data_IF_502677844743
#
_entry.id   IF_502677844743
#
_cell.length_a   1.000
_cell.length_b   1.000
_cell.length_c   1.000
_cell.angle_alpha   90.00
_cell.angle_beta   90.00
_cell.angle_gamma   90.00
#
_symmetry.space_group_name_H-M   'P 1'
#
loop_
_entity.id
_entity.type
_entity.pdbx_description
1 polymer ?
#
# COMPACT_ATOMS: atom_id res chain seq x y z
N UNK A 1 10.88 -5.68 -19.10
CA UNK A 1 9.95 -4.43 -18.35
C UNK A 1 11.08 -4.55 -17.02
N UNK A 2 11.37 -3.60 -16.62
CA UNK A 2 12.13 -3.23 -15.43
C UNK A 2 11.42 -2.76 -14.43
N UNK A 3 10.76 -3.80 -13.15
CA UNK A 3 10.30 -3.30 -11.68
C UNK A 3 11.55 -2.93 -11.04
N UNK A 4 11.46 -1.24 -10.75
CA UNK A 4 12.62 -0.64 -9.62
C UNK A 4 11.67 -0.80 -8.05
N UNK A 5 12.41 -1.05 -7.10
CA UNK A 5 11.62 -1.19 -5.98
C UNK A 5 11.68 0.78 -5.46
N UNK A 6 11.03 1.03 -4.80
CA UNK A 6 10.94 2.51 -4.51
C UNK A 6 11.18 2.01 -2.85
N UNK A 7 9.98 1.34 -2.48
CA UNK A 7 9.88 1.17 -0.68
C UNK A 7 9.95 -0.30 -0.87
N UNK A 8 10.70 -0.86 0.19
CA UNK A 8 10.77 -2.43 -0.12
C UNK A 8 9.60 -2.81 1.17
N UNK A 9 9.02 -3.97 1.25
CA UNK A 9 8.45 -4.57 2.12
C UNK A 9 8.39 -3.74 3.70
N UNK A 10 7.21 -3.28 3.75
CA UNK A 10 7.45 -2.58 5.74
C UNK A 10 6.13 -2.90 5.63
N UNK A 11 6.17 -3.42 7.26
CA UNK A 11 4.86 -3.77 7.97
C UNK A 11 4.08 -2.61 8.87
N UNK A 12 2.75 -2.86 8.44
CA UNK A 12 1.92 -1.80 8.80
C UNK A 12 0.90 -2.02 9.95
N UNK A 13 0.23 -1.38 10.67
CA UNK A 13 -0.79 -1.58 11.51
C UNK A 13 -2.35 -0.65 10.84
N UNK A 14 -3.16 -1.06 10.11
CA UNK A 14 -4.53 -0.43 9.32
C UNK A 14 -5.44 -0.40 10.82
N UNK A 15 -5.96 0.82 10.69
CA UNK A 15 -6.63 0.93 11.49
C UNK A 15 -7.62 0.79 10.67
N UNK A 16 -9.22 0.15 10.98
CA UNK A 16 -10.36 -0.52 10.08
C UNK A 16 -11.39 0.39 11.04
N UNK A 17 -12.56 0.03 10.28
CA UNK A 17 -14.02 0.73 11.18
C UNK A 17 -13.88 0.32 12.83
N UNK A 18 -14.80 0.29 13.28
CA UNK A 18 -15.25 -0.41 14.65
C UNK A 18 -14.16 -0.87 15.41
N UNK A 19 -13.08 0.31 15.73
CA UNK A 19 -11.69 -0.58 16.26
C UNK A 19 -11.03 -1.98 15.93
N UNK A 20 -11.65 -2.88 14.76
CA UNK A 20 -10.59 -3.60 13.84
C UNK A 20 -9.51 -2.97 13.38
N UNK A 21 -8.20 -3.82 13.95
CA UNK A 21 -6.77 -3.36 12.92
C UNK A 21 -6.57 -4.74 12.23
N UNK A 22 -6.03 -4.53 11.16
CA UNK A 22 -5.58 -5.80 10.00
C UNK A 22 -4.26 -5.26 10.03
N UNK A 23 -3.55 -6.14 10.33
CA UNK A 23 -1.67 -6.32 10.41
C UNK A 23 -1.59 -6.63 8.85
N UNK A 24 -0.77 -5.41 7.94
CA UNK A 24 -0.99 -5.86 6.31
C UNK A 24 1.05 -5.47 6.33
N UNK A 25 1.50 -5.90 4.95
CA UNK A 25 2.55 -5.37 4.26
C UNK A 25 2.57 -4.80 2.99
N UNK A 26 3.37 -3.64 2.98
CA UNK A 26 2.93 -2.79 2.05
C UNK A 26 4.37 -2.58 1.15
N UNK A 27 4.49 -2.43 -0.42
CA UNK A 27 6.05 -2.06 -0.85
C UNK A 27 5.41 -1.10 -1.89
N UNK A 28 6.36 -0.24 -1.94
CA UNK A 28 5.88 1.07 -2.93
C UNK A 28 6.70 0.41 -4.24
N UNK A 29 6.81 0.00 -5.40
CA UNK A 29 7.38 0.09 -6.86
C UNK A 29 7.65 0.86 -7.90
N UNK A 30 8.17 0.62 -8.95
CA UNK A 30 7.90 1.33 -10.19
C UNK A 30 7.83 0.65 -11.03
N UNK A 31 7.02 0.79 -12.03
CA UNK A 31 7.07 -0.50 -13.44
C UNK A 31 6.97 0.55 -14.37
N UNK A 32 7.84 0.53 -15.72
CA UNK A 32 7.87 1.74 -16.55
C UNK A 32 7.73 3.07 -16.13
N UNK A 33 7.05 3.83 -16.03
CA UNK A 33 6.89 5.51 -16.24
C UNK A 33 5.83 5.40 -14.64
N UNK A 34 5.24 4.46 -14.22
CA UNK A 34 4.19 4.43 -13.83
C UNK A 34 4.45 3.45 -11.96
N UNK A 35 4.25 4.81 -11.00
CA UNK A 35 4.01 4.22 -9.40
C UNK A 35 2.67 3.03 -8.68
N UNK A 36 3.26 2.23 -8.13
CA UNK A 36 2.25 1.19 -7.76
C UNK A 36 2.84 1.33 -6.02
N UNK A 37 1.43 0.82 -5.66
CA UNK A 37 1.60 0.40 -4.46
C UNK A 37 1.08 -0.95 -4.05
N UNK A 38 1.51 -2.00 -3.38
CA UNK A 38 1.57 -3.25 -3.67
C UNK A 38 0.99 -3.65 -1.79
N UNK A 39 0.09 -4.12 -2.05
CA UNK A 39 -0.78 -4.63 -0.12
C UNK A 39 -1.02 -6.24 -0.24
N UNK A 40 -0.42 -6.85 1.15
CA UNK A 40 -0.02 -7.83 1.05
C UNK A 40 -0.89 -8.32 2.81
N UNK A 41 -1.43 -9.44 2.98
CA UNK A 41 -1.70 -9.29 4.64
C UNK A 41 -0.24 -10.13 5.26
N UNK A 42 -0.24 -10.82 6.26
CA UNK A 42 0.51 -11.29 7.54
C UNK A 42 0.93 -12.40 6.81
N UNK A 43 0.19 -13.18 5.94
CA UNK A 43 0.06 -14.89 5.24
C UNK A 43 1.31 -13.95 3.80
N UNK A 44 1.10 -13.10 3.49
CA UNK A 44 1.45 -12.85 2.32
C UNK A 44 0.69 -12.77 0.89
N UNK A 45 -0.55 -12.75 1.52
CA UNK A 45 -1.67 -12.99 0.83
C UNK A 45 -1.76 -11.78 -0.32
N UNK A 46 -2.35 -11.73 -1.01
CA UNK A 46 -2.02 -10.41 -2.42
C UNK A 46 -3.79 -9.83 -1.82
N UNK A 47 -3.32 -8.73 -1.39
CA UNK A 47 -4.92 -7.89 -0.61
C UNK A 47 -5.18 -7.21 -2.12
N UNK A 48 -4.04 -5.92 -2.46
CA UNK A 48 -4.74 -4.94 -3.98
C UNK A 48 -3.26 -4.51 -3.97
N UNK A 49 -3.54 -4.15 -5.35
CA UNK A 49 -2.54 -3.26 -5.92
C UNK A 49 -2.83 -1.75 -6.63
N UNK A 50 -2.64 -0.88 -5.82
CA UNK A 50 -2.99 0.64 -6.44
C UNK A 50 -1.84 1.09 -7.30
N UNK A 51 -2.19 2.00 -8.67
CA UNK A 51 -1.66 2.75 -9.22
C UNK A 51 -1.26 4.37 -8.24
N UNK A 52 -0.23 4.52 -8.34
CA UNK A 52 -0.31 5.95 -7.53
C UNK A 52 -0.30 7.10 -8.87
N UNK A 53 -0.86 8.27 -8.60
CA UNK A 53 -0.92 9.55 -10.07
C UNK A 53 0.54 9.89 -10.18
N UNK A 54 0.93 10.12 -10.96
CA UNK A 54 2.20 11.21 -11.46
C UNK A 54 1.65 12.46 -10.72
N UNK A 55 3.09 12.84 -9.33
CA UNK A 55 3.32 13.54 -8.71
C UNK A 55 3.01 13.49 -7.35
N UNK A 56 2.48 12.20 -7.12
CA UNK A 56 2.52 11.80 -5.41
C UNK A 56 3.62 10.61 -5.08
N UNK A 57 4.80 11.51 -5.45
CA UNK A 57 5.81 11.49 -5.22
C UNK A 57 6.06 11.59 -3.03
N UNK A 58 5.85 10.35 -2.06
CA UNK A 58 5.52 10.51 -1.23
C UNK A 58 6.26 10.27 -0.13
N UNK A 59 6.99 11.01 0.91
CA UNK A 59 7.65 10.67 2.16
C UNK A 59 7.09 9.61 2.46
N UNK A 60 8.05 8.50 3.37
CA UNK A 60 7.28 7.25 3.84
C UNK A 60 6.36 7.07 4.12
N UNK A 61 5.94 8.03 5.80
CA UNK A 61 4.84 8.28 6.37
C UNK A 61 3.79 8.42 5.46
N UNK A 62 4.11 9.71 4.62
CA UNK A 62 2.74 9.73 3.27
C UNK A 62 2.12 8.14 3.06
N UNK A 63 2.86 7.18 2.49
CA UNK A 63 2.45 6.39 1.67
C UNK A 63 1.71 5.45 3.05
N UNK A 64 1.77 5.50 4.38
CA UNK A 64 0.92 4.84 5.20
C UNK A 64 -0.66 5.37 5.75
N UNK A 65 -0.26 6.39 5.48
CA UNK A 65 -1.69 7.32 5.37
C UNK A 65 -2.96 7.41 4.33
N UNK A 66 -2.17 7.00 2.91
CA UNK A 66 -2.80 6.78 1.94
C UNK A 66 -3.06 5.10 2.28
N UNK A 67 -2.50 4.55 2.62
CA UNK A 67 -2.79 3.08 2.73
C UNK A 67 -4.36 2.86 3.80
N UNK A 68 -3.87 3.78 4.52
CA UNK A 68 -5.31 3.84 5.65
C UNK A 68 -6.84 4.08 4.86
N UNK A 69 -6.29 4.73 4.17
CA UNK A 69 -7.48 5.56 3.16
C UNK A 69 -8.04 4.57 2.17
N UNK A 70 -7.15 3.84 1.59
CA UNK A 70 -7.53 2.49 0.54
C UNK A 70 -7.53 1.67 1.36
N UNK A 71 -7.54 1.13 2.47
CA UNK A 71 -7.89 -0.01 2.62
C UNK A 71 -9.49 0.42 3.30
N UNK A 72 -9.57 1.30 4.17
CA UNK A 72 -10.92 1.57 4.67
C UNK A 72 -12.19 1.44 2.95
N UNK A 73 -11.61 1.75 1.96
CA UNK A 73 -12.55 1.67 1.29
C UNK A 73 -12.80 0.76 0.30
N UNK A 74 -11.48 -0.69 0.22
CA UNK A 74 -11.40 -1.60 -0.64
C UNK A 74 -11.82 -2.60 0.50
N UNK A 75 -11.69 -2.83 1.93
CA UNK A 75 -11.85 -4.17 2.99
C UNK A 75 -13.60 -3.69 3.38
N UNK A 76 -13.86 -3.10 3.11
CA UNK A 76 -15.24 -2.44 3.48
C UNK A 76 -16.46 -2.66 2.45
N UNK A 77 -16.23 -3.43 1.45
CA UNK A 77 -16.92 -3.47 0.13
C UNK A 77 -16.90 -5.40 0.20
#
# INVERSE_FOLDING_TARGET
MAKSTIQDWTDSVVLLKYDQHKDVKYQVFREDEKHFLELRDDEDTHIHTLELPDGMRLDKTSYEVLLRYVLLDVVAA
#
